data_IF_475530432925
#
_entry.id   IF_475530432925
#
_cell.length_a   1.000
_cell.length_b   1.000
_cell.length_c   1.000
_cell.angle_alpha   90.00
_cell.angle_beta   90.00
_cell.angle_gamma   90.00
#
_symmetry.space_group_name_H-M   'P 1'
#
loop_
_entity.id
_entity.type
_entity.pdbx_description
1 polymer ?
#
# COMPACT_ATOMS: atom_id res chain seq x y z
N UNK A 1 9.69 -14.09 -24.07
CA UNK A 1 10.69 -14.76 -23.69
C UNK A 1 10.58 -14.33 -21.66
N UNK A 2 11.17 -12.81 -21.46
CA UNK A 2 11.56 -12.77 -19.97
C UNK A 2 10.07 -12.61 -19.12
N UNK A 3 9.05 -12.22 -19.65
CA UNK A 3 7.63 -12.35 -18.73
C UNK A 3 7.43 -13.67 -18.82
N UNK A 4 7.12 -14.50 -19.67
CA UNK A 4 6.78 -16.31 -19.02
C UNK A 4 8.18 -16.72 -18.32
N UNK A 5 8.86 -16.40 -18.30
CA UNK A 5 10.00 -16.35 -17.05
C UNK A 5 9.73 -15.97 -15.66
N UNK A 6 8.98 -14.38 -15.46
CA UNK A 6 8.98 -14.02 -13.98
C UNK A 6 7.27 -14.47 -13.80
N UNK A 7 6.50 -14.91 -15.00
CA UNK A 7 5.29 -15.41 -14.23
C UNK A 7 5.74 -17.11 -13.89
N UNK A 8 6.55 -17.56 -14.16
CA UNK A 8 6.99 -18.90 -13.28
C UNK A 8 7.08 -18.65 -11.71
N UNK A 9 7.66 -17.33 -11.46
CA UNK A 9 7.76 -17.03 -10.25
C UNK A 9 7.14 -16.31 -9.35
N UNK A 10 5.84 -15.54 -9.95
CA UNK A 10 4.95 -14.25 -9.48
C UNK A 10 3.65 -14.70 -9.83
N UNK A 11 2.59 -14.71 -9.03
CA UNK A 11 2.80 -14.46 -7.61
C UNK A 11 3.01 -15.25 -6.59
N UNK A 12 3.77 -14.65 -5.44
CA UNK A 12 4.83 -15.74 -4.82
C UNK A 12 3.70 -15.61 -3.38
N UNK A 13 2.63 -15.20 -3.61
CA UNK A 13 1.08 -15.65 -2.93
C UNK A 13 1.36 -13.67 -2.25
N UNK A 14 -0.12 -13.68 -1.20
CA UNK A 14 -0.61 -12.64 -0.82
C UNK A 14 -1.52 -13.18 0.72
N UNK A 15 -1.44 -12.30 1.56
CA UNK A 15 -2.35 -12.36 1.99
C UNK A 15 -3.67 -11.67 1.99
N UNK A 16 -5.09 -12.46 2.03
CA UNK A 16 -6.37 -11.58 1.86
C UNK A 16 -5.95 -10.06 2.61
N UNK A 17 -5.38 -10.04 3.84
CA UNK A 17 -5.34 -8.61 4.92
C UNK A 17 -4.48 -7.61 3.81
N UNK A 18 -3.31 -8.32 2.99
CA UNK A 18 -3.22 -6.91 2.11
C UNK A 18 -3.84 -6.54 0.91
N UNK A 19 -4.72 -7.31 0.79
CA UNK A 19 -5.49 -7.10 -0.77
C UNK A 19 -6.51 -6.31 -0.66
N UNK A 20 -7.13 -6.49 1.10
CA UNK A 20 -8.04 -5.36 1.66
C UNK A 20 -7.36 -4.25 1.50
N UNK A 21 -5.90 -3.99 2.18
CA UNK A 21 -5.79 -2.90 2.89
C UNK A 21 -5.01 -2.11 1.48
N UNK A 22 -4.60 -2.54 0.42
CA UNK A 22 -4.54 -2.20 -1.06
C UNK A 22 -5.87 -1.45 -1.51
N UNK A 23 -7.08 -2.36 -1.96
CA UNK A 23 -8.18 -1.58 -1.98
C UNK A 23 -8.60 -0.34 -0.81
N UNK A 24 -8.41 -0.38 0.33
CA UNK A 24 -8.62 0.65 1.65
C UNK A 24 -8.17 1.60 1.20
N UNK A 25 -6.62 1.64 0.63
CA UNK A 25 -6.02 2.58 0.39
C UNK A 25 -6.07 3.54 -1.25
N UNK A 26 -6.69 2.23 -2.45
CA UNK A 26 -7.18 3.08 -3.45
C UNK A 26 -8.90 4.10 -3.38
N UNK A 27 -9.16 3.48 -2.41
CA UNK A 27 -11.25 3.61 -1.84
C UNK A 27 -10.56 5.10 -1.16
N UNK A 28 -9.57 5.14 -0.05
CA UNK A 28 -9.74 6.35 1.06
C UNK A 28 -8.53 7.47 0.16
N UNK A 29 -7.99 7.07 -0.95
CA UNK A 29 -6.87 7.80 -1.78
C UNK A 29 -5.57 8.74 -0.13
N UNK A 30 -5.83 7.90 1.17
CA UNK A 30 -4.78 7.85 2.22
C UNK A 30 -3.58 6.96 2.10
N UNK A 31 -2.75 7.52 2.19
CA UNK A 31 -1.70 6.67 2.47
C UNK A 31 -1.41 6.24 4.34
N UNK A 32 -2.10 4.97 4.78
CA UNK A 32 -2.41 5.17 6.13
C UNK A 32 -2.45 3.24 6.60
N UNK A 33 -2.08 2.97 7.78
CA UNK A 33 -2.35 1.67 8.26
C UNK A 33 -3.43 0.90 8.14
N UNK A 34 -3.49 -0.30 7.99
CA UNK A 34 -5.31 -0.92 7.63
C UNK A 34 -6.02 -0.55 8.58
N UNK A 35 -6.95 -0.33 8.30
CA UNK A 35 -8.48 0.05 9.10
C UNK A 35 -9.15 -1.50 9.21
N UNK A 36 -9.35 -1.79 10.47
CA UNK A 36 -10.05 -3.06 10.60
C UNK A 36 -11.38 -2.87 10.39
N UNK A 37 -11.71 -1.34 9.88
CA UNK A 37 -13.33 -1.38 10.20
C UNK A 37 -13.73 -1.33 11.42
N UNK A 38 -13.10 -1.15 12.68
CA UNK A 38 -13.90 -1.20 14.15
C UNK A 38 -13.13 -0.15 14.73
N UNK A 39 -13.85 0.71 15.61
CA UNK A 39 -13.12 1.90 16.37
C UNK A 39 -11.99 1.13 17.39
N UNK A 40 -12.47 -0.02 17.97
CA UNK A 40 -11.88 -0.43 19.23
C UNK A 40 -10.78 -1.36 18.90
N UNK A 41 -10.93 -2.05 17.53
CA UNK A 41 -9.72 -2.66 17.06
C UNK A 41 -8.66 -1.74 16.90
N UNK A 42 -8.93 -0.50 16.05
CA UNK A 42 -7.92 0.11 15.87
C UNK A 42 -7.53 1.02 16.95
N UNK A 43 -8.20 1.07 17.76
CA UNK A 43 -7.72 1.74 18.98
C UNK A 43 -6.70 0.55 19.46
N UNK A 44 -7.08 -0.61 20.01
CA UNK A 44 -6.03 -1.39 20.50
C UNK A 44 -4.95 -1.98 19.56
N UNK A 45 -4.98 -1.47 17.80
CA UNK A 45 -3.70 -1.66 17.31
C UNK A 45 -2.88 -0.33 17.16
N UNK A 46 -3.59 0.52 17.41
CA UNK A 46 -2.76 2.30 16.84
C UNK A 46 -3.12 3.20 18.11
N UNK A 47 -3.70 2.93 19.44
CA UNK A 47 -3.85 4.21 20.41
C UNK A 47 -5.15 5.02 19.76
N UNK A 48 -5.16 5.13 18.68
CA UNK A 48 -6.40 6.02 18.13
C UNK A 48 -7.67 5.11 17.06
N UNK A 49 -8.84 5.67 17.05
CA UNK A 49 -9.80 5.34 16.52
C UNK A 49 -9.98 5.02 15.30
N UNK A 50 -8.85 6.00 14.31
CA UNK A 50 -9.27 5.36 13.15
C UNK A 50 -7.22 5.70 12.72
N UNK A 51 -6.84 4.93 12.01
CA UNK A 51 -5.87 3.98 11.17
C UNK A 51 -4.79 5.89 10.99
N UNK A 52 -3.77 5.99 11.32
CA UNK A 52 -3.15 7.23 11.36
C UNK A 52 -2.35 6.70 9.54
N UNK A 53 -2.08 7.89 8.76
CA UNK A 53 -1.37 8.37 8.12
C UNK A 53 -0.18 7.94 8.00
N UNK A 54 0.49 7.84 7.12
CA UNK A 54 2.22 7.66 6.94
C UNK A 54 2.32 9.34 6.39
N UNK A 55 3.07 9.85 6.91
CA UNK A 55 4.01 11.55 7.02
C UNK A 55 5.09 11.15 5.63
N UNK A 56 4.87 11.37 4.21
CA UNK A 56 6.27 11.26 3.27
C UNK A 56 7.25 12.27 4.02
N UNK A 57 7.01 13.32 4.29
CA UNK A 57 8.06 14.27 4.48
C UNK A 57 8.76 13.61 5.88
N UNK A 58 8.80 12.93 6.76
CA UNK A 58 9.38 12.19 7.73
C UNK A 58 10.28 11.42 6.61
N UNK A 59 10.57 10.97 5.51
CA UNK A 59 11.41 10.33 4.82
C UNK A 59 12.72 11.25 4.70
N UNK A 60 13.41 10.85 5.48
CA UNK A 60 14.62 11.48 5.53
C UNK A 60 16.08 10.86 4.51
N UNK A 61 15.96 9.27 4.04
CA UNK A 61 16.52 8.88 3.44
C UNK A 61 16.73 9.73 2.19
N UNK A 62 18.16 9.56 1.59
CA UNK A 62 17.95 9.73 0.14
C UNK A 62 17.30 8.65 -0.71
N UNK A 63 16.73 8.92 -1.82
CA UNK A 63 15.74 8.31 -2.34
C UNK A 63 16.10 8.90 -4.06
N UNK A 64 15.36 8.24 -4.69
CA UNK A 64 15.79 8.27 -6.05
C UNK A 64 14.42 7.53 -6.68
N UNK A 65 13.23 8.30 -7.36
CA UNK A 65 12.19 7.81 -7.92
C UNK A 65 11.77 7.83 -9.65
N UNK A 66 11.92 6.20 -9.57
CA UNK A 66 11.64 5.91 -11.03
C UNK A 66 10.27 5.81 -12.21
N UNK A 67 9.42 6.52 -12.64
CA UNK A 67 8.45 6.10 -13.10
C UNK A 67 8.53 6.07 -14.56
N UNK A 68 6.80 5.60 -15.31
CA UNK A 68 6.61 5.84 -16.46
C UNK A 68 5.56 6.23 -16.91
N UNK A 69 5.31 6.91 -17.95
CA UNK A 69 3.92 7.74 -18.23
C UNK A 69 2.82 6.71 -18.69
N UNK A 70 3.54 5.43 -18.80
CA UNK A 70 2.23 4.20 -19.72
C UNK A 70 2.19 3.47 -17.97
N UNK A 71 2.67 3.29 -16.93
CA UNK A 71 2.16 2.68 -15.86
C UNK A 71 0.99 2.84 -15.30
N UNK A 72 0.40 1.72 -15.87
CA UNK A 72 -1.32 1.63 -15.13
C UNK A 72 -1.56 1.99 -14.19
N UNK A 73 -0.61 1.26 -12.90
CA UNK A 73 -0.85 1.66 -11.47
C UNK A 73 -0.77 2.59 -11.20
N UNK A 74 0.76 3.22 -11.60
CA UNK A 74 1.23 4.27 -11.57
C UNK A 74 0.72 5.83 -12.34
N UNK A 75 -0.27 5.77 -11.94
CA UNK A 75 -0.91 7.26 -12.78
C UNK A 75 -0.30 8.54 -13.19
N UNK A 76 -0.03 9.22 -12.47
CA UNK A 76 0.97 10.27 -11.51
C UNK A 76 2.03 10.74 -11.04
N UNK A 77 3.25 10.41 -11.63
CA UNK A 77 4.75 10.13 -10.87
C UNK A 77 5.37 11.58 -10.77
#
# INVERSE_FOLDING_TARGET
>A
AEAAYVSQYAPSGASLQIIDHYAQNIHSGRFAKYDYRDKIKNFEHYGQLKPPTYDTTRITAPTATFWSLKDTFIKNG
#
